data_IF_947404228190
#
_entry.id   IF_947404228190
#
_cell.length_a   1.000
_cell.length_b   1.000
_cell.length_c   1.000
_cell.angle_alpha   90.00
_cell.angle_beta   90.00
_cell.angle_gamma   90.00
#
_symmetry.space_group_name_H-M   'P 1'
#
loop_
_entity.id
_entity.type
_entity.pdbx_description
1 polymer ?
#
# COMPACT_ATOMS: atom_id res chain seq x y z
N UNK A 1 -24.46 27.90 -63.16
CA UNK A 1 -25.23 27.63 -61.98
C UNK A 1 -25.21 26.03 -62.30
N UNK A 2 -23.72 25.40 -61.54
CA UNK A 2 -22.94 24.12 -60.86
C UNK A 2 -21.94 23.67 -61.96
N UNK A 3 -20.67 23.77 -61.19
CA UNK A 3 -19.84 23.61 -60.53
C UNK A 3 -18.94 21.84 -60.73
N UNK A 4 -17.61 22.31 -60.64
CA UNK A 4 -17.12 21.09 -60.83
C UNK A 4 -16.58 20.34 -59.30
N UNK A 5 -16.36 19.31 -59.27
CA UNK A 5 -15.38 18.19 -58.71
C UNK A 5 -15.43 17.08 -59.15
N UNK A 6 -13.87 16.80 -59.90
CA UNK A 6 -12.53 16.39 -58.55
C UNK A 6 -12.38 15.15 -58.37
N UNK A 7 -11.64 14.13 -58.68
CA UNK A 7 -11.24 12.95 -58.60
C UNK A 7 -10.99 13.07 -56.94
N UNK A 8 -10.97 12.12 -56.23
CA UNK A 8 -10.53 11.18 -55.05
C UNK A 8 -10.40 9.64 -55.04
N UNK A 9 -9.21 9.11 -55.12
CA UNK A 9 -8.96 8.03 -53.91
C UNK A 9 -9.83 6.93 -52.92
N UNK A 10 -9.80 5.92 -53.66
CA UNK A 10 -10.32 4.51 -52.82
C UNK A 10 -9.45 5.00 -51.47
N UNK A 11 -9.91 5.06 -50.69
CA UNK A 11 -9.71 4.56 -48.76
C UNK A 11 -9.65 3.81 -48.96
N UNK A 12 -8.90 2.61 -48.61
CA UNK A 12 -8.97 0.98 -47.90
C UNK A 12 -9.68 1.62 -46.49
N UNK A 13 -11.01 1.31 -46.21
CA UNK A 13 -11.73 1.36 -44.86
C UNK A 13 -10.42 0.11 -44.04
N UNK A 14 -9.73 0.88 -43.11
CA UNK A 14 -9.32 0.13 -42.14
C UNK A 14 -10.00 -0.30 -41.25
N UNK A 15 -10.74 -1.38 -41.36
CA UNK A 15 -11.59 -2.00 -40.10
C UNK A 15 -10.82 -1.29 -38.94
N UNK A 16 -11.13 -0.37 -38.24
CA UNK A 16 -11.01 -0.26 -36.44
C UNK A 16 -11.44 -1.33 -35.90
N UNK A 17 -10.34 -2.16 -35.99
CA UNK A 17 -10.75 -2.92 -34.76
C UNK A 17 -10.67 -2.32 -33.51
N UNK A 18 -12.07 -1.98 -32.62
CA UNK A 18 -12.46 -1.50 -31.58
C UNK A 18 -11.11 -2.72 -30.41
N UNK A 19 -10.02 -1.85 -29.83
CA UNK A 19 -9.37 -2.47 -28.98
C UNK A 19 -10.49 -2.70 -27.86
N UNK A 20 -10.62 -4.05 -27.15
CA UNK A 20 -11.41 -3.87 -25.82
C UNK A 20 -10.93 -3.01 -24.94
N UNK A 21 -12.24 -1.83 -24.88
CA UNK A 21 -11.66 -1.39 -24.07
C UNK A 21 -11.09 -1.80 -22.21
N UNK A 22 -10.47 -1.29 -21.83
CA UNK A 22 -10.03 -1.81 -20.30
C UNK A 22 -11.31 -1.74 -19.51
N UNK A 23 -11.76 -3.43 -19.18
CA UNK A 23 -12.69 -3.51 -18.06
C UNK A 23 -12.05 -2.49 -17.01
N UNK A 24 -12.44 -1.50 -16.87
CA UNK A 24 -12.36 -0.84 -15.81
C UNK A 24 -13.95 -1.28 -14.90
N UNK A 25 -13.44 -2.19 -14.17
CA UNK A 25 -14.53 -3.17 -13.40
C UNK A 25 -14.23 -1.63 -12.20
N UNK A 26 -15.73 -1.54 -12.44
CA UNK A 26 -16.13 -0.45 -11.33
C UNK A 26 -15.74 -0.62 -10.02
N UNK A 27 -15.03 0.15 -9.25
CA UNK A 27 -14.55 -0.04 -8.15
C UNK A 27 -15.83 -0.78 -7.12
N UNK A 28 -15.36 -2.21 -6.59
CA UNK A 28 -16.63 -2.86 -5.66
C UNK A 28 -17.01 -1.90 -4.25
N UNK A 29 -17.89 -1.40 -4.59
CA UNK A 29 -18.64 -0.87 -3.71
C UNK A 29 -18.24 -1.41 -2.10
N UNK A 30 -17.52 -1.28 -1.66
CA UNK A 30 -17.31 -1.77 -0.14
C UNK A 30 -18.18 -0.47 0.52
N UNK A 31 -19.29 -0.64 0.79
CA UNK A 31 -19.95 0.40 1.35
C UNK A 31 -19.89 0.27 2.82
N UNK A 32 -19.25 -0.99 3.25
CA UNK A 32 -18.81 -1.17 5.27
C UNK A 32 -17.92 -0.84 5.32
N UNK A 33 -17.70 0.41 5.53
CA UNK A 33 -16.25 0.63 6.54
C UNK A 33 -16.71 0.87 8.38
N UNK A 34 -17.38 0.31 8.15
CA UNK A 34 -18.22 0.31 9.98
C UNK A 34 -17.94 -0.91 10.59
N UNK A 35 -17.58 -1.76 9.89
CA UNK A 35 -17.23 -3.54 10.15
C UNK A 35 -15.88 -3.16 10.61
N UNK A 36 -15.83 -3.35 12.11
CA UNK A 36 -14.11 -3.72 12.63
C UNK A 36 -13.67 -4.87 12.62
N UNK A 37 -14.04 -5.66 11.68
CA UNK A 37 -13.05 -7.22 10.97
C UNK A 37 -12.46 -6.80 10.04
N UNK A 38 -12.77 -5.65 9.37
CA UNK A 38 -11.76 -5.09 8.12
C UNK A 38 -10.30 -4.49 8.86
N UNK A 39 -10.55 -4.08 10.51
CA UNK A 39 -9.13 -3.37 10.57
C UNK A 39 -8.13 -4.50 11.87
N UNK A 40 -6.88 -3.66 11.18
CA UNK A 40 -6.18 -4.90 12.30
C UNK A 40 -5.93 -3.62 13.08
N UNK A 41 -5.24 -3.88 14.25
CA UNK A 41 -4.76 -3.42 15.69
C UNK A 41 -3.68 -2.61 14.69
N UNK A 42 -3.58 -1.16 14.95
CA UNK A 42 -2.51 -0.45 14.43
C UNK A 42 -1.09 -1.04 14.94
N UNK A 43 -0.83 -1.11 16.67
CA UNK A 43 0.00 -1.19 17.24
C UNK A 43 0.85 -2.59 17.25
N UNK A 44 0.01 -3.47 17.08
CA UNK A 44 0.33 -5.43 16.54
C UNK A 44 0.58 -5.43 14.82
N UNK A 45 0.10 -4.25 14.01
CA UNK A 45 1.04 -4.01 12.44
C UNK A 45 2.31 -3.33 12.88
N UNK A 46 2.58 -2.27 13.37
CA UNK A 46 3.94 -1.98 13.79
C UNK A 46 4.67 -2.74 14.84
N UNK A 47 4.58 -4.08 15.49
CA UNK A 47 4.97 -5.03 15.83
C UNK A 47 5.80 -6.00 15.02
N UNK A 48 4.70 -6.64 13.84
CA UNK A 48 4.78 -6.91 12.69
C UNK A 48 5.54 -6.72 12.04
N UNK A 49 5.75 -5.39 11.84
CA UNK A 49 6.68 -4.88 10.55
C UNK A 49 8.37 -4.96 11.73
N UNK A 50 8.28 -4.38 13.20
CA UNK A 50 9.44 -4.87 13.40
C UNK A 50 10.18 -6.11 13.80
N UNK A 51 9.20 -6.73 13.56
CA UNK A 51 9.33 -8.45 13.78
C UNK A 51 10.14 -8.71 12.14
N UNK A 52 9.85 -8.11 10.90
CA UNK A 52 9.98 -8.58 9.74
C UNK A 52 11.10 -7.61 9.53
N UNK A 53 11.76 -7.04 9.78
CA UNK A 53 12.89 -6.30 10.14
C UNK A 53 14.26 -7.13 10.69
N UNK A 54 13.58 -7.83 11.97
CA UNK A 54 14.31 -8.49 12.28
C UNK A 54 14.84 -9.45 11.96
N UNK A 55 14.34 -10.45 10.96
CA UNK A 55 14.04 -11.63 10.40
C UNK A 55 15.16 -11.03 9.00
N UNK A 56 15.04 -9.99 8.95
CA UNK A 56 16.68 -9.44 7.84
C UNK A 56 17.36 -9.61 8.36
N UNK A 57 17.97 -9.18 9.87
CA UNK A 57 19.01 -9.08 10.44
C UNK A 57 19.55 -11.24 10.56
N UNK A 58 18.33 -12.09 10.81
CA UNK A 58 18.96 -13.26 11.23
C UNK A 58 18.77 -13.91 9.97
N UNK A 59 18.78 -13.47 8.66
CA UNK A 59 18.76 -14.10 7.16
C UNK A 59 20.51 -14.29 6.96
N UNK A 60 21.13 -15.18 7.33
CA UNK A 60 22.21 -16.08 6.75
C UNK A 60 22.49 -16.08 5.33
N UNK A 61 21.72 -15.55 4.33
CA UNK A 61 21.97 -15.57 3.15
C UNK A 61 22.66 -14.21 2.87
N UNK A 62 22.48 -12.98 3.64
CA UNK A 62 22.85 -11.73 3.95
C UNK A 62 24.49 -12.16 4.30
N UNK A 63 25.24 -10.88 3.78
CA UNK A 63 26.80 -10.71 4.46
C UNK A 63 26.36 -9.97 5.51
N UNK A 64 27.48 -10.75 7.08
CA UNK A 64 27.84 -10.13 8.61
C UNK A 64 27.05 -8.58 8.29
N UNK A 65 27.68 -7.60 7.52
CA UNK A 65 27.65 -6.07 7.73
C UNK A 65 26.13 -5.75 7.72
N UNK A 66 25.34 -6.08 6.71
CA UNK A 66 23.96 -6.12 6.26
C UNK A 66 23.45 -6.43 7.07
N UNK A 67 23.41 -7.99 7.65
CA UNK A 67 22.64 -8.15 9.00
C UNK A 67 23.10 -7.42 10.17
N UNK A 68 23.99 -6.86 10.03
CA UNK A 68 23.87 -5.92 11.44
C UNK A 68 23.34 -4.73 11.63
N UNK A 69 23.88 -3.88 10.29
CA UNK A 69 22.43 -2.85 10.06
C UNK A 69 21.10 -3.07 10.07
N UNK A 70 20.57 -4.38 9.48
CA UNK A 70 19.09 -4.09 9.74
C UNK A 70 19.33 -4.54 11.54
N UNK A 71 19.84 -4.78 12.22
CA UNK A 71 19.84 -5.10 13.59
C UNK A 71 19.74 -3.56 13.97
N UNK A 72 20.96 -2.64 13.26
CA UNK A 72 20.41 -1.62 14.18
C UNK A 72 19.87 -0.67 13.67
N UNK A 73 18.97 -0.84 12.56
CA UNK A 73 17.16 -0.31 12.29
C UNK A 73 16.69 -0.58 13.12
N UNK A 74 16.46 -2.42 13.54
CA UNK A 74 15.60 -2.83 14.36
C UNK A 74 15.71 -2.05 15.82
N UNK A 75 16.94 -1.92 16.02
CA UNK A 75 16.84 -1.23 17.69
C UNK A 75 16.68 0.19 17.50
N UNK A 76 16.67 1.06 16.62
CA UNK A 76 16.28 1.98 16.39
C UNK A 76 14.65 2.31 16.29
N UNK A 77 13.71 1.43 15.34
CA UNK A 77 12.54 1.35 15.79
C UNK A 77 12.01 0.93 16.95
N UNK A 78 12.72 0.04 17.85
CA UNK A 78 11.86 -0.16 18.90
C UNK A 78 12.46 0.53 20.28
N UNK A 79 13.18 1.14 19.51
CA UNK A 79 13.29 2.63 21.36
C UNK A 79 12.24 3.48 20.66
N UNK A 80 11.86 3.92 19.31
CA UNK A 80 10.97 4.82 18.69
C UNK A 80 9.40 4.15 19.48
N UNK A 81 9.15 2.44 19.23
CA UNK A 81 8.16 2.42 19.73
C UNK A 81 8.08 2.04 21.12
N UNK A 82 8.56 1.87 21.76
CA UNK A 82 8.55 2.07 23.12
C UNK A 82 8.26 3.68 23.96
N UNK A 83 9.36 4.71 23.21
CA UNK A 83 9.34 6.30 24.02
C UNK A 83 8.08 7.25 23.29
N UNK A 84 7.34 6.30 21.88
CA UNK A 84 6.33 7.03 21.60
C UNK A 84 5.15 6.41 21.36
N UNK A 85 5.07 5.14 21.12
CA UNK A 85 3.88 4.25 21.07
C UNK A 85 3.57 3.64 22.48
N UNK A 86 4.26 2.76 23.06
CA UNK A 86 3.35 2.33 24.27
C UNK A 86 3.49 4.09 25.74
N UNK A 87 3.85 4.42 25.57
CA UNK A 87 3.74 5.74 26.26
C UNK A 87 2.16 5.74 25.92
N UNK A 88 2.03 6.84 24.44
CA UNK A 88 0.62 6.70 24.42
C UNK A 88 -0.45 5.76 24.64
N UNK A 89 -0.13 4.56 23.95
CA UNK A 89 -1.28 3.69 24.63
C UNK A 89 -1.47 3.60 26.61
N UNK A 90 -0.67 3.93 27.18
CA UNK A 90 -0.50 3.76 28.49
C UNK A 90 -1.53 4.97 28.87
N UNK A 91 -0.97 6.68 28.57
CA UNK A 91 -2.01 7.47 28.55
C UNK A 91 -3.06 7.26 27.90
N UNK A 92 -3.68 6.39 26.69
CA UNK A 92 -4.70 6.21 26.64
C UNK A 92 -5.71 5.27 27.79
N UNK A 93 -5.09 4.60 28.28
CA UNK A 93 -5.44 3.36 29.02
C UNK A 93 -5.88 4.30 30.30
N UNK A 94 -5.03 5.25 30.76
CA UNK A 94 -5.13 5.78 31.90
C UNK A 94 -6.22 7.31 31.73
N UNK A 95 -6.59 7.56 30.77
CA UNK A 95 -7.51 8.55 30.15
C UNK A 95 -8.87 7.83 30.37
N UNK A 96 -8.88 6.57 30.51
CA UNK A 96 -10.42 5.63 29.94
C UNK A 96 -10.50 5.33 31.21
N UNK A 97 -9.66 5.04 32.52
CA UNK A 97 -10.35 4.82 33.61
C UNK A 97 -10.57 5.84 34.82
N UNK A 98 -10.25 7.37 34.20
CA UNK A 98 -10.76 8.59 34.49
C UNK A 98 -11.93 9.33 34.56
N UNK A 99 -12.67 8.53 33.65
CA UNK A 99 -13.98 8.66 32.67
C UNK A 99 -14.98 7.89 33.38
#
# INVERSE_FOLDING_TARGET
>A
MDNPQQSDVQDTQTQSSELPEPVASKPPKVSDYQNPDYYINRELSHLAFNFRVLQQALNEEYPLLERFRFLLIFSSNLDEYFEIRVAGLMQQIDFSREQ
#
